data_IF_420889999431
#
_entry.id   IF_420889999431
#
_cell.length_a   1.000
_cell.length_b   1.000
_cell.length_c   1.000
_cell.angle_alpha   90.00
_cell.angle_beta   90.00
_cell.angle_gamma   90.00
#
_symmetry.space_group_name_H-M   'P 1'
#
loop_
_entity.id
_entity.type
_entity.pdbx_description
1 polymer ?
#
# COMPACT_ATOMS: atom_id res chain seq x y z
N UNK A 1 -13.13 -1.87 -3.84
CA UNK A 1 -12.65 -2.89 -3.28
C UNK A 1 -11.27 -2.85 -3.20
N UNK A 2 -10.56 -2.47 -3.68
CA UNK A 2 -9.23 -1.76 -3.59
C UNK A 2 -9.08 -0.77 -2.21
N UNK A 3 -9.90 0.14 -2.11
CA UNK A 3 -9.74 1.37 -0.21
C UNK A 3 -10.57 0.08 0.55
N UNK A 4 -11.84 0.03 0.04
CA UNK A 4 -12.90 -0.55 1.68
C UNK A 4 -12.87 -1.58 1.54
N UNK A 5 -11.88 -3.01 0.83
CA UNK A 5 -12.26 -4.26 1.23
C UNK A 5 -11.63 -4.60 1.73
N UNK A 6 -11.77 -5.69 2.94
CA UNK A 6 -11.72 -5.67 4.41
C UNK A 6 -11.70 -4.86 5.69
N UNK A 7 -12.89 -3.89 4.96
CA UNK A 7 -13.11 -2.54 5.72
C UNK A 7 -11.92 -1.55 5.92
N UNK A 8 -11.21 -2.25 4.73
CA UNK A 8 -9.87 -1.37 4.75
C UNK A 8 -8.69 -1.84 5.47
N UNK A 9 -8.80 -2.79 6.08
CA UNK A 9 -7.57 -3.32 6.80
C UNK A 9 -6.67 -4.50 5.96
N UNK A 10 -5.55 -3.83 4.81
CA UNK A 10 -5.18 -4.54 4.55
C UNK A 10 -3.74 -3.69 4.14
N UNK A 11 -2.78 -4.59 4.09
CA UNK A 11 -1.13 -3.81 3.95
C UNK A 11 -1.30 -3.45 2.68
N UNK A 12 -1.98 -3.83 1.66
CA UNK A 12 -2.09 -3.04 0.34
C UNK A 12 -3.42 -2.53 -0.29
N UNK A 13 -3.99 -1.88 1.17
CA UNK A 13 -5.21 -1.03 0.76
C UNK A 13 -4.98 0.44 0.27
N UNK A 14 -5.32 0.92 -1.24
CA UNK A 14 -5.45 2.31 -0.97
C UNK A 14 -5.76 2.96 -0.75
N UNK A 15 -5.11 3.67 0.74
CA UNK A 15 -5.50 4.87 1.33
C UNK A 15 -5.37 6.42 1.04
N UNK A 16 -4.98 6.32 -0.40
CA UNK A 16 -4.55 7.86 -0.94
C UNK A 16 -5.07 7.76 -1.92
N UNK A 17 -5.85 8.74 -3.21
CA UNK A 17 -5.53 8.64 -4.03
C UNK A 17 -5.43 10.55 -4.99
N UNK A 18 -4.83 9.97 -5.63
CA UNK A 18 -4.18 11.17 -6.51
C UNK A 18 -5.19 11.58 -7.77
N UNK A 19 -5.67 12.01 -8.08
CA UNK A 19 -6.34 13.57 -8.66
C UNK A 19 -5.58 14.58 -9.42
N UNK A 20 -5.14 13.66 -10.90
CA UNK A 20 -4.28 15.05 -11.56
C UNK A 20 -4.69 15.62 -12.83
N UNK A 21 -4.57 16.97 -12.74
CA UNK A 21 -5.50 18.10 -13.42
C UNK A 21 -6.41 17.98 -12.78
N UNK A 22 -7.47 18.25 -14.07
CA UNK A 22 -9.33 18.04 -13.97
C UNK A 22 -10.30 17.21 -13.75
N UNK A 23 -9.22 16.14 -13.58
CA UNK A 23 -9.93 14.83 -13.24
C UNK A 23 -10.94 14.27 -11.67
N UNK A 24 -10.57 15.39 -10.71
CA UNK A 24 -11.06 15.58 -9.33
C UNK A 24 -12.26 15.09 -9.02
N UNK A 25 -12.90 16.90 -9.71
CA UNK A 25 -14.32 16.52 -9.69
C UNK A 25 -15.75 15.24 -10.00
N UNK A 26 -14.86 14.70 -11.06
CA UNK A 26 -15.33 13.61 -12.10
C UNK A 26 -15.31 12.07 -11.32
N UNK A 27 -13.76 12.33 -10.56
CA UNK A 27 -13.37 11.36 -9.73
C UNK A 27 -14.36 10.81 -8.10
N UNK A 28 -14.33 12.48 -7.66
CA UNK A 28 -14.78 12.18 -6.43
C UNK A 28 -16.40 11.96 -6.25
N UNK A 29 -17.32 12.59 -7.43
CA UNK A 29 -18.52 12.27 -7.86
C UNK A 29 -18.79 10.64 -8.13
N UNK A 30 -18.27 10.13 -9.15
CA UNK A 30 -18.21 8.80 -9.23
C UNK A 30 -17.99 7.96 -7.86
N UNK A 31 -16.56 8.31 -6.84
CA UNK A 31 -16.27 7.44 -5.94
C UNK A 31 -17.45 7.59 -4.76
N UNK A 32 -18.11 9.40 -4.42
CA UNK A 32 -18.88 9.46 -3.27
C UNK A 32 -20.20 8.20 -3.93
N UNK A 33 -20.74 8.26 -5.27
CA UNK A 33 -22.09 7.36 -5.32
C UNK A 33 -21.67 5.61 -5.08
N UNK A 34 -20.53 5.54 -5.63
CA UNK A 34 -20.14 3.98 -5.30
C UNK A 34 -20.22 3.84 -3.52
N UNK A 35 -19.17 4.51 -2.47
CA UNK A 35 -19.05 4.82 -1.84
C UNK A 35 -20.83 4.51 -0.61
N UNK A 36 -21.48 5.33 -0.89
CA UNK A 36 -22.58 5.75 -0.98
C UNK A 36 -23.29 4.11 -1.08
N UNK A 37 -23.34 3.70 -1.98
CA UNK A 37 -23.58 2.10 -2.48
C UNK A 37 -23.09 0.77 -1.77
N UNK A 38 -22.29 1.12 -1.39
CA UNK A 38 -21.32 0.01 -0.51
C UNK A 38 -22.43 -0.60 0.91
N UNK A 39 -22.38 -2.43 0.40
CA UNK A 39 -23.74 -2.81 1.48
C UNK A 39 -22.31 -3.58 2.78
N UNK A 40 -22.58 -2.83 3.78
CA UNK A 40 -21.70 -3.25 5.10
C UNK A 40 -22.53 -3.97 5.88
N UNK A 41 -22.45 -5.28 6.22
CA UNK A 41 -22.98 -5.94 7.55
C UNK A 41 -21.94 -7.00 7.54
N UNK A 42 -23.23 -8.16 8.27
CA UNK A 42 -21.72 -9.65 8.63
C UNK A 42 -21.27 -9.98 7.46
N UNK A 43 -19.81 -10.70 7.91
CA UNK A 43 -19.69 -11.97 6.65
C UNK A 43 -20.21 -13.11 6.50
N UNK A 44 -21.09 -13.08 7.18
CA UNK A 44 -21.66 -14.67 6.80
C UNK A 44 -23.06 -14.33 5.88
N UNK A 45 -23.58 -12.58 5.29
CA UNK A 45 -24.21 -12.68 4.49
C UNK A 45 -23.78 -12.21 3.34
N UNK A 46 -23.82 -13.22 2.08
CA UNK A 46 -23.40 -12.88 0.73
C UNK A 46 -23.64 -11.70 -0.02
N UNK A 47 -24.49 -10.67 0.54
CA UNK A 47 -24.34 -9.60 -0.26
C UNK A 47 -23.72 -8.54 0.37
N UNK A 48 -22.96 -8.93 1.09
CA UNK A 48 -22.08 -8.25 2.08
C UNK A 48 -20.93 -7.40 1.39
N UNK A 49 -20.62 -6.25 1.00
CA UNK A 49 -19.12 -6.28 0.27
C UNK A 49 -18.19 -5.49 1.40
N UNK A 50 -18.71 -5.39 3.01
CA UNK A 50 -17.43 -4.48 3.43
C UNK A 50 -18.10 -4.99 4.95
N UNK A 51 -17.11 -6.24 5.59
CA UNK A 51 -17.34 -6.20 7.33
C UNK A 51 -17.47 -5.19 8.18
N UNK A 52 -17.32 -6.21 9.49
CA UNK A 52 -16.64 -4.80 10.69
C UNK A 52 -15.42 -4.41 10.57
N UNK A 53 -14.67 -3.96 11.20
CA UNK A 53 -13.65 -3.30 12.26
C UNK A 53 -12.99 -4.50 12.92
N UNK A 54 -11.71 -5.07 13.38
CA UNK A 54 -11.54 -6.03 13.92
C UNK A 54 -11.46 -5.88 15.33
N UNK A 55 -11.36 -4.80 16.22
CA UNK A 55 -11.74 -4.33 17.67
C UNK A 55 -12.79 -2.71 18.23
N UNK A 56 -13.38 -3.15 19.01
CA UNK A 56 -13.68 -1.13 19.25
C UNK A 56 -12.70 -0.53 19.33
N UNK A 57 -11.72 -0.76 20.02
CA UNK A 57 -10.04 0.54 20.28
C UNK A 57 -10.21 0.93 18.86
N UNK A 58 -10.20 -0.05 17.52
CA UNK A 58 -9.68 0.15 16.21
C UNK A 58 -11.00 0.88 15.62
N UNK A 59 -12.12 0.69 15.77
CA UNK A 59 -13.68 1.38 15.66
C UNK A 59 -12.78 2.73 16.01
N UNK A 60 -13.01 3.42 17.53
CA UNK A 60 -12.66 4.49 17.87
C UNK A 60 -11.82 5.57 17.35
N UNK A 61 -10.34 4.33 17.44
CA UNK A 61 -9.20 5.07 16.76
C UNK A 61 -9.98 5.53 15.00
N UNK A 62 -10.48 4.57 13.82
CA UNK A 62 -10.97 5.09 12.84
C UNK A 62 -11.74 6.42 12.72
N UNK A 63 -12.57 6.71 13.60
CA UNK A 63 -13.42 7.44 13.70
C UNK A 63 -12.86 8.78 14.10
N UNK A 64 -12.01 9.09 15.24
CA UNK A 64 -11.20 10.03 15.82
C UNK A 64 -10.24 10.18 14.32
N UNK A 65 -9.40 9.63 13.51
CA UNK A 65 -8.83 10.09 12.18
C UNK A 65 -10.32 10.97 11.40
N UNK A 66 -11.53 10.47 10.96
CA UNK A 66 -12.35 11.08 10.52
C UNK A 66 -12.39 12.70 10.85
N UNK A 67 -11.98 12.72 12.46
CA UNK A 67 -12.62 14.31 13.44
C UNK A 67 -11.62 14.63 13.23
N UNK A 68 -9.96 14.30 13.01
CA UNK A 68 -8.84 14.76 12.78
C UNK A 68 -9.09 15.11 11.16
N UNK A 69 -9.52 14.55 10.21
CA UNK A 69 -9.40 15.29 8.77
C UNK A 69 -10.47 16.27 8.67
N UNK A 70 -11.65 16.54 9.23
CA UNK A 70 -12.81 17.43 9.22
C UNK A 70 -11.93 18.37 10.05
N UNK A 71 -11.19 18.39 11.42
CA UNK A 71 -10.73 19.74 12.03
C UNK A 71 -9.00 19.95 11.28
N UNK A 72 -8.54 19.82 10.79
CA UNK A 72 -7.61 19.68 9.71
C UNK A 72 -7.78 20.69 8.72
N UNK A 73 -9.54 20.07 7.65
CA UNK A 73 -9.92 21.16 7.07
C UNK A 73 -10.35 20.67 5.55
N UNK A 74 -9.80 19.03 5.71
CA UNK A 74 -10.60 18.12 4.55
C UNK A 74 -11.49 18.21 4.84
N UNK A 75 -12.42 18.48 3.20
CA UNK A 75 -13.90 18.11 2.90
C UNK A 75 -14.19 16.84 3.01
N UNK A 76 -14.79 16.42 3.94
CA UNK A 76 -15.79 15.35 4.01
C UNK A 76 -16.76 15.09 3.34
N UNK A 77 -16.47 14.30 2.20
CA UNK A 77 -17.58 13.89 1.01
C UNK A 77 -18.57 12.74 1.71
N UNK A 78 -18.36 11.62 2.09
CA UNK A 78 -19.00 10.69 2.51
C UNK A 78 -18.58 10.41 4.06
N UNK A 79 -19.65 10.20 4.48
CA UNK A 79 -19.37 10.16 6.36
C UNK A 79 -20.20 8.86 6.73
N UNK A 80 -19.33 7.89 7.01
CA UNK A 80 -19.25 6.48 7.11
C UNK A 80 -19.51 6.38 8.73
N UNK A 81 -19.95 6.78 9.61
CA UNK A 81 -19.84 6.88 11.24
C UNK A 81 -21.55 6.39 11.86
N UNK A 82 -22.31 7.22 10.71
CA UNK A 82 -23.46 6.69 11.19
C UNK A 82 -24.32 5.68 10.67
N UNK A 83 -23.29 4.77 10.46
CA UNK A 83 -23.94 3.13 9.57
C UNK A 83 -24.65 2.66 11.12
N UNK A 84 -25.78 2.11 10.96
CA UNK A 84 -26.31 1.46 12.15
C UNK A 84 -27.16 0.39 11.48
N UNK A 85 -26.87 -0.79 12.15
CA UNK A 85 -27.56 -2.68 11.35
C UNK A 85 -28.29 -2.58 12.73
N UNK A 86 -29.50 -3.35 12.22
CA UNK A 86 -30.02 -3.68 13.11
C UNK A 86 -29.94 -5.46 13.25
N UNK A 87 -29.82 -5.30 14.59
CA UNK A 87 -29.54 -6.70 15.22
C UNK A 87 -27.86 -6.86 15.18
N UNK A 88 -26.77 -6.01 14.87
CA UNK A 88 -25.34 -6.01 14.62
C UNK A 88 -24.83 -4.75 15.45
N UNK A 89 -25.67 -4.05 16.08
CA UNK A 89 -25.59 -2.63 17.33
C UNK A 89 -24.34 -2.97 17.73
N UNK A 90 -24.10 -4.02 18.32
CA UNK A 90 -22.45 -4.05 19.52
C UNK A 90 -21.79 -4.44 18.71
N UNK A 91 -21.33 -4.91 17.20
CA UNK A 91 -20.64 -5.08 16.03
C UNK A 91 -19.60 -3.44 15.98
N UNK A 92 -18.29 -3.68 15.82
CA UNK A 92 -17.90 -2.71 15.11
C UNK A 92 -18.16 -2.31 13.15
N UNK A 93 -19.13 -2.07 13.29
CA UNK A 93 -19.29 -1.25 12.10
C UNK A 93 -18.84 0.10 12.09
N UNK A 94 -18.37 0.04 10.40
CA UNK A 94 -18.24 1.52 10.11
C UNK A 94 -18.56 2.02 8.86
N UNK A 95 -19.26 2.86 7.94
CA UNK A 95 -19.41 2.90 6.74
C UNK A 95 -18.43 3.28 5.80
N UNK A 96 -17.81 3.35 4.49
CA UNK A 96 -16.95 3.81 4.18
C UNK A 96 -17.06 5.80 3.98
N UNK A 97 -15.85 6.07 4.42
CA UNK A 97 -15.30 7.70 4.71
C UNK A 97 -14.81 7.80 3.39
N UNK A 98 -15.09 9.56 2.99
CA UNK A 98 -14.61 9.65 1.49
C UNK A 98 -14.18 10.98 1.73
N UNK A 99 -12.85 11.49 1.62
CA UNK A 99 -12.15 12.70 1.96
C UNK A 99 -11.64 13.69 0.50
N UNK A 100 -12.09 14.52 0.41
CA UNK A 100 -11.30 15.58 -0.67
C UNK A 100 -10.51 16.77 -0.25
N UNK A 101 -9.87 16.98 -0.92
CA UNK A 101 -9.02 18.52 -0.99
C UNK A 101 -7.88 17.96 0.51
N UNK A 102 -7.90 16.93 0.83
CA UNK A 102 -6.45 16.48 1.45
C UNK A 102 -5.38 17.06 0.92
N UNK A 103 -4.54 17.49 2.28
CA UNK A 103 -3.32 18.02 2.35
C UNK A 103 -1.85 17.41 2.20
N UNK A 104 -1.16 16.75 1.57
CA UNK A 104 0.03 16.23 2.45
C UNK A 104 0.65 16.83 3.73
N UNK A 105 0.21 17.76 4.28
CA UNK A 105 0.65 18.64 5.76
C UNK A 105 -0.30 17.58 6.92
N UNK A 106 -1.83 17.03 6.34
CA UNK A 106 -2.96 16.68 6.93
C UNK A 106 -2.74 15.38 7.75
N UNK A 107 -2.54 14.59 9.22
CA UNK A 107 -2.39 13.53 9.72
C UNK A 107 -2.88 12.41 8.70
N UNK A 108 -4.33 12.52 8.17
CA UNK A 108 -5.47 11.77 7.24
C UNK A 108 -4.12 11.16 6.17
N UNK A 109 -3.33 12.18 5.87
CA UNK A 109 -2.19 11.44 4.77
C UNK A 109 -1.21 11.08 4.85
N UNK A 110 -0.63 11.65 6.26
CA UNK A 110 0.73 10.83 6.66
C UNK A 110 0.71 9.98 7.47
N UNK A 111 -0.36 9.68 8.34
CA UNK A 111 -0.68 8.30 9.35
C UNK A 111 -1.49 7.44 8.37
N UNK A 112 -1.13 5.77 8.88
CA UNK A 112 -1.37 4.95 8.36
C UNK A 112 -3.00 4.71 9.36
N UNK A 113 -4.10 4.99 9.01
CA UNK A 113 -5.47 4.80 8.98
C UNK A 113 -5.93 3.50 9.38
N UNK A 114 -5.60 2.29 8.60
CA UNK A 114 -5.83 1.36 8.64
C UNK A 114 -7.38 0.66 8.50
N UNK A 115 -8.01 1.46 7.97
CA UNK A 115 -9.37 1.79 8.46
C UNK A 115 -10.24 2.05 6.86
N UNK A 116 -11.54 2.10 6.80
CA UNK A 116 -12.30 2.61 5.35
C UNK A 116 -12.51 4.23 4.90
N UNK A 117 -11.21 4.53 5.10
CA UNK A 117 -11.47 6.00 4.89
C UNK A 117 -10.20 5.81 3.52
N UNK A 118 -10.97 6.78 2.73
CA UNK A 118 -10.18 7.22 1.42
C UNK A 118 -9.96 8.81 1.29
N UNK A 119 -8.62 9.12 1.35
CA UNK A 119 -8.36 10.46 0.97
C UNK A 119 -7.97 10.54 -0.45
N UNK A 120 -8.47 12.18 -0.79
CA UNK A 120 -8.45 11.93 -2.21
C UNK A 120 -7.05 13.86 -2.34
N UNK A 121 -6.26 13.66 -2.92
CA UNK A 121 -5.30 14.73 -2.93
C UNK A 121 -5.44 14.69 -4.64
N UNK A 122 -5.31 16.40 -4.13
CA UNK A 122 -5.51 16.93 -5.79
C UNK A 122 -4.56 17.75 -6.32
N UNK A 123 -3.61 17.36 -7.61
CA UNK A 123 -2.16 17.70 -7.56
C UNK A 123 -2.58 18.48 -9.62
N UNK A 124 -1.72 19.47 -9.68
CA UNK A 124 -1.96 20.05 -11.03
C UNK A 124 -1.51 19.19 -12.60
N UNK A 125 -0.65 18.41 -12.11
CA UNK A 125 -0.11 17.41 -13.46
C UNK A 125 0.77 16.11 -12.33
N UNK A 126 1.29 15.69 -13.56
CA UNK A 126 1.85 14.31 -13.66
C UNK A 126 3.56 14.22 -12.46
N UNK A 127 4.23 15.42 -12.84
CA UNK A 127 5.34 15.45 -11.97
C UNK A 127 5.25 15.53 -10.64
N UNK A 128 4.31 16.64 -10.03
CA UNK A 128 3.39 16.66 -8.66
C UNK A 128 3.06 15.81 -8.25
N UNK A 129 2.56 14.84 -9.16
CA UNK A 129 1.91 13.55 -8.61
C UNK A 129 3.18 12.62 -8.34
N UNK A 130 4.30 12.57 -9.60
CA UNK A 130 4.82 11.59 -8.84
C UNK A 130 5.76 12.09 -7.52
N UNK A 131 6.34 13.59 -7.76
CA UNK A 131 6.92 14.14 -6.35
C UNK A 131 5.88 13.30 -5.54
N UNK A 132 4.86 14.10 -5.07
CA UNK A 132 3.97 14.08 -4.09
C UNK A 132 4.01 12.54 -3.23
N UNK A 133 4.39 11.19 -4.11
CA UNK A 133 4.18 9.76 -3.41
C UNK A 133 6.02 9.65 -3.56
N UNK A 134 6.99 10.37 -4.00
CA UNK A 134 8.45 10.14 -3.82
C UNK A 134 8.79 10.66 -2.13
N UNK A 135 7.82 11.84 -1.96
CA UNK A 135 8.01 12.53 -0.81
C UNK A 135 7.63 11.78 0.56
N UNK A 136 6.97 11.30 0.27
CA UNK A 136 5.88 10.49 1.61
C UNK A 136 7.14 9.41 2.41
N UNK A 137 7.41 9.36 3.40
CA UNK A 137 8.00 8.65 3.99
C UNK A 137 7.55 6.98 4.06
N UNK A 138 6.38 6.89 3.90
CA UNK A 138 5.97 5.05 3.10
C UNK A 138 6.20 4.88 1.51
N UNK A 139 6.30 3.95 1.28
CA UNK A 139 6.75 3.36 -0.16
C UNK A 139 6.37 1.66 -0.20
N UNK A 140 5.49 1.10 0.18
CA UNK A 140 4.89 0.03 0.01
C UNK A 140 3.93 -0.42 -1.12
N UNK A 141 3.22 0.45 -1.66
CA UNK A 141 2.81 0.12 -3.26
C UNK A 141 2.11 1.27 -3.43
N UNK A 142 2.00 1.26 -5.22
CA UNK A 142 1.49 2.75 -5.34
C UNK A 142 0.89 2.00 -6.95
N UNK A 143 -0.30 2.65 -7.47
CA UNK A 143 -1.02 2.31 -8.63
C UNK A 143 -0.90 3.32 -9.68
N UNK A 144 -0.85 3.36 -10.53
CA UNK A 144 -1.03 4.52 -12.03
C UNK A 144 -2.38 3.79 -12.77
N UNK A 145 -3.40 4.70 -12.91
CA UNK A 145 -4.56 4.50 -14.04
C UNK A 145 -4.12 5.54 -15.18
N UNK A 146 -3.31 4.76 -16.46
CA UNK A 146 -3.82 5.42 -18.08
C UNK A 146 -4.14 4.76 -18.80
N UNK A 147 -3.99 5.38 -20.19
CA UNK A 147 -4.39 4.97 -21.24
C UNK A 147 -2.82 4.87 -22.44
N UNK A 148 -2.34 6.13 -21.35
CA UNK A 148 -0.56 5.97 -21.91
C UNK A 148 0.38 5.30 -21.69
N UNK A 149 0.64 4.28 -22.59
CA UNK A 149 1.66 2.80 -22.06
C UNK A 149 3.57 4.35 -21.90
N UNK A 150 3.79 5.34 -22.31
CA UNK A 150 5.00 6.47 -22.00
C UNK A 150 4.67 6.43 -20.51
N UNK A 151 3.18 7.31 -20.30
CA UNK A 151 2.90 7.50 -18.84
C UNK A 151 3.26 6.51 -17.75
N UNK A 152 2.41 5.12 -18.29
CA UNK A 152 2.88 4.35 -17.30
C UNK A 152 4.38 3.87 -17.13
N UNK A 153 5.16 3.75 -17.92
CA UNK A 153 6.58 3.46 -18.32
C UNK A 153 7.12 4.28 -17.60
N UNK A 154 7.14 5.67 -18.03
CA UNK A 154 7.94 6.47 -16.82
C UNK A 154 7.47 6.46 -15.59
N UNK A 155 5.89 6.48 -15.43
CA UNK A 155 6.01 6.46 -13.70
C UNK A 155 6.48 5.43 -13.10
N UNK A 156 6.28 4.26 -13.77
CA UNK A 156 6.96 2.91 -13.19
C UNK A 156 8.54 3.31 -12.73
N UNK A 157 9.19 4.22 -13.68
CA UNK A 157 10.66 4.10 -13.35
C UNK A 157 10.97 5.07 -12.80
N UNK A 158 10.26 5.95 -12.77
CA UNK A 158 10.56 7.37 -11.64
C UNK A 158 10.36 7.15 -9.96
N UNK A 159 9.38 6.26 -10.07
CA UNK A 159 8.46 6.23 -8.90
C UNK A 159 9.45 5.11 -7.52
N UNK A 160 9.70 6.15 -6.86
CA UNK A 160 10.59 5.27 -5.01
C UNK A 160 9.37 4.35 -4.10
N UNK A 161 9.01 3.42 -5.07
CA UNK A 161 7.93 2.89 -4.15
C UNK A 161 8.64 0.73 -4.61
N UNK A 162 8.45 -0.17 -3.68
CA UNK A 162 8.68 -1.07 -3.71
C UNK A 162 7.52 -1.96 -4.61
N UNK A 163 6.29 -1.92 -4.78
CA UNK A 163 5.24 -2.28 -5.80
C UNK A 163 4.80 -1.47 -6.76
N UNK A 164 4.66 -1.62 -7.83
CA UNK A 164 3.98 -0.76 -8.36
C UNK A 164 2.80 -1.24 -9.89
N UNK A 165 1.43 -1.07 -9.84
CA UNK A 165 0.74 -1.66 -10.77
C UNK A 165 0.87 -0.41 -11.58
N UNK A 166 -0.05 -0.80 -12.65
CA UNK A 166 -0.19 -0.14 -13.85
C UNK A 166 -1.64 -0.49 -14.38
N UNK A 167 -2.64 0.14 -14.56
CA UNK A 167 -4.20 -0.33 -13.91
C UNK A 167 -4.44 -1.71 -13.29
N UNK A 168 -3.93 -1.75 -12.29
CA UNK A 168 -3.89 -2.68 -11.44
C UNK A 168 -4.38 -1.87 -10.26
N UNK A 169 -5.25 -2.89 -9.22
CA UNK A 169 -5.48 -1.43 -8.09
C UNK A 169 -4.41 -2.24 -6.89
N UNK A 170 -3.83 -2.95 -6.91
CA UNK A 170 -3.18 -3.82 -5.86
C UNK A 170 -2.49 -5.12 -6.43
N UNK A 171 -0.95 -3.95 -6.61
CA UNK A 171 -0.08 -4.77 -6.85
C UNK A 171 0.82 -5.72 -6.65
N UNK A 172 0.38 -6.64 -6.06
CA UNK A 172 0.51 -7.86 -5.06
C UNK A 172 0.71 -9.06 -6.09
N UNK A 173 2.44 -9.29 -6.52
CA UNK A 173 2.25 -10.99 -7.09
C UNK A 173 2.24 -12.02 -6.08
N UNK A 174 2.10 -13.28 -7.03
CA UNK A 174 2.25 -14.24 -6.52
C UNK A 174 3.51 -14.32 -5.07
N UNK A 175 3.30 -15.38 -4.33
CA UNK A 175 4.99 -15.72 -3.22
C UNK A 175 6.02 -16.09 -3.95
N UNK A 176 5.84 -16.76 -4.66
CA UNK A 176 7.26 -17.18 -5.39
C UNK A 176 8.00 -16.22 -6.03
N UNK A 177 7.76 -14.85 -6.40
CA UNK A 177 8.09 -13.56 -6.41
C UNK A 177 8.44 -13.07 -5.23
N UNK A 178 9.75 -12.72 -5.29
CA UNK A 178 10.63 -11.13 -4.02
C UNK A 178 9.68 -9.86 -4.57
N UNK A 179 8.85 -9.52 -3.71
CA UNK A 179 8.03 -8.57 -3.41
C UNK A 179 8.26 -7.80 -1.92
N UNK A 180 7.84 -6.56 -1.82
CA UNK A 180 7.83 -5.65 -0.92
C UNK A 180 7.82 -4.36 -1.05
N UNK A 181 7.94 -3.92 0.31
CA UNK A 181 8.12 -2.08 0.86
C UNK A 181 9.32 -1.15 0.90
N UNK A 182 9.69 0.12 0.09
CA UNK A 182 11.07 0.70 0.10
C UNK A 182 10.68 1.44 1.28
N UNK A 183 11.96 2.27 1.84
CA UNK A 183 11.36 3.32 2.90
C UNK A 183 11.24 2.38 4.12
N UNK A 184 10.45 2.97 4.56
CA UNK A 184 10.25 2.88 6.38
C UNK A 184 9.13 1.71 5.82
N UNK A 185 8.43 1.20 4.81
CA UNK A 185 7.46 0.11 4.59
C UNK A 185 8.45 -0.71 4.71
N UNK A 186 9.45 -1.24 4.88
CA UNK A 186 10.36 -2.25 5.04
C UNK A 186 11.32 -2.36 5.80
N UNK A 187 11.84 -3.45 6.82
CA UNK A 187 12.97 -2.95 7.40
C UNK A 187 14.23 -4.38 7.11
N UNK A 188 15.29 -3.46 7.29
CA UNK A 188 16.51 -3.65 6.16
C UNK A 188 16.41 -4.27 4.33
N UNK A 189 17.40 -4.99 3.65
CA UNK A 189 17.00 -4.49 2.43
C UNK A 189 16.37 -5.84 1.63
N UNK A 190 16.06 -6.62 2.40
CA UNK A 190 15.81 -8.09 1.53
C UNK A 190 14.38 -8.09 1.62
N UNK A 191 13.66 -8.52 1.07
CA UNK A 191 12.18 -9.04 1.11
C UNK A 191 11.83 -10.30 1.82
N UNK A 192 10.67 -10.75 2.21
CA UNK A 192 10.83 -12.22 2.57
C UNK A 192 10.07 -12.84 1.43
N UNK A 193 9.54 -13.05 0.29
CA UNK A 193 9.14 -13.53 -0.59
C UNK A 193 10.16 -13.98 -1.67
N UNK A 194 9.76 -15.11 -2.23
CA UNK A 194 10.24 -15.65 -3.43
C UNK A 194 11.69 -16.05 -2.73
N UNK A 195 12.67 -15.66 -3.75
CA UNK A 195 14.01 -16.45 -3.72
C UNK A 195 14.66 -15.27 -2.42
N UNK A 196 14.27 -14.44 -2.62
CA UNK A 196 15.06 -13.33 -0.67
C UNK A 196 14.68 -14.13 0.19
N UNK A 197 13.64 -14.95 0.33
CA UNK A 197 13.31 -15.45 1.19
C UNK A 197 13.71 -16.11 2.06
N UNK A 198 14.70 -17.29 0.61
CA UNK A 198 15.76 -18.04 0.96
C UNK A 198 17.22 -17.41 1.86
N UNK A 199 17.19 -16.19 1.10
CA UNK A 199 18.77 -15.53 1.25
C UNK A 199 18.17 -14.63 2.48
N UNK A 200 17.39 -14.57 3.06
CA UNK A 200 16.97 -13.75 4.35
C UNK A 200 17.27 -14.79 5.71
N UNK A 201 17.07 -15.81 5.36
CA UNK A 201 17.05 -16.71 6.85
C UNK A 201 18.16 -17.64 6.51
N UNK A 202 19.31 -17.58 5.47
CA UNK A 202 20.55 -18.68 5.44
C UNK A 202 21.37 -17.50 5.31
N UNK A 203 22.56 -18.30 5.22
CA UNK A 203 23.88 -17.26 5.28
C UNK A 203 25.02 -17.99 4.15
N UNK A 204 25.26 -17.33 3.20
CA UNK A 204 26.56 -17.74 2.32
C UNK A 204 27.62 -18.02 2.71
N UNK A 205 28.10 -19.33 2.97
CA UNK A 205 29.53 -19.53 3.45
C UNK A 205 30.19 -20.06 1.61
N UNK A 206 31.31 -19.59 1.53
CA UNK A 206 32.32 -19.87 0.76
C UNK A 206 33.27 -20.54 0.76
N UNK A 207 33.80 -21.77 0.14
CA UNK A 207 34.56 -22.76 0.48
C UNK A 207 35.21 -23.22 -0.43
N UNK A 208 36.54 -22.78 -0.59
CA UNK A 208 37.89 -23.17 -1.51
C UNK A 208 38.54 -24.39 -0.96
N UNK A 209 38.80 -25.15 -1.69
CA UNK A 209 39.50 -26.51 -1.46
C UNK A 209 40.28 -27.01 -2.71
N UNK A 210 41.59 -27.77 -2.31
CA UNK A 210 42.61 -28.29 -3.03
C UNK A 210 43.03 -29.32 -2.63
N UNK A 211 42.83 -30.29 -3.37
CA UNK A 211 42.88 -32.02 -2.92
C UNK A 211 43.97 -32.41 -3.64
N UNK A 212 45.19 -32.32 -2.81
CA UNK A 212 46.89 -32.48 -4.22
C UNK A 212 46.58 -34.64 -4.27
N UNK A 213 46.77 -34.49 -5.15
CA UNK A 213 47.05 -36.00 -5.29
C UNK A 213 48.14 -36.95 -4.86
N UNK A 214 49.23 -35.97 -4.52
CA UNK A 214 50.52 -36.59 -3.58
C UNK A 214 50.77 -35.25 -2.22
N UNK A 215 51.29 -36.22 -1.26
CA UNK A 215 51.55 -35.49 -0.34
C UNK A 215 53.23 -35.31 -0.77
N UNK A 216 53.37 -33.67 -1.36
CA UNK A 216 54.75 -33.08 -1.87
C UNK A 216 55.24 -32.25 -0.39
N UNK A 217 56.40 -32.31 0.07
CA UNK A 217 57.26 -32.57 1.46
C UNK A 217 57.53 -30.71 1.37
N UNK A 218 57.58 -29.46 0.10
CA UNK A 218 57.70 -28.25 0.47
C UNK A 218 56.04 -27.37 0.31
N UNK A 219 56.13 -26.51 1.19
CA UNK A 219 54.60 -25.87 0.59
C UNK A 219 54.95 -24.97 -0.28
N UNK A 220 54.54 -24.94 -1.36
CA UNK A 220 54.56 -24.13 -2.40
C UNK A 220 53.45 -23.03 -2.25
N UNK A 221 54.10 -21.64 -1.83
CA UNK A 221 53.89 -20.53 -2.13
C UNK A 221 53.27 -20.14 -3.45
N UNK A 222 52.56 -20.54 -4.67
CA UNK A 222 52.60 -20.26 -5.98
C UNK A 222 50.96 -20.08 -6.09
N UNK A 223 50.69 -18.25 -5.89
CA UNK A 223 49.40 -17.70 -6.35
C UNK A 223 48.85 -18.79 -7.54
N UNK A 224 47.44 -19.52 -7.46
CA UNK A 224 47.18 -19.95 -8.99
C UNK A 224 46.76 -19.07 -10.11
N UNK A 225 47.30 -18.70 -11.03
CA UNK A 225 46.90 -17.77 -12.14
C UNK A 225 46.08 -18.00 -12.95
N UNK A 226 44.83 -17.95 -13.75
CA UNK A 226 44.32 -18.37 -14.54
C UNK A 226 44.69 -18.13 -15.96
N UNK A 227 45.02 -19.49 -16.65
CA UNK A 227 45.45 -19.61 -17.60
C UNK A 227 44.34 -19.22 -18.52
#
# INVERSE_FOLDING_TARGET
>A
GAAYGSAGERCMAQSVVVAVGNIGDKLVNKLKHKVQLLKVGPGSDKNTEMGPLVTKEHLEKVKGYVDIGIKEGANLVVDGRKINLQGFEKGFYIGGCLFDNVKPSMRIYKEEIFGPVLSVVRVNDFNSAIKLVNDHEFGNGTSIYTRDGNTGRTYANKIKVGMVGINIPIPVPMAFHSFGGWKRSLFGDQHMHGPEGVRFYTKLKTITSRWPSRVTSNPEFIMPTMK
#
